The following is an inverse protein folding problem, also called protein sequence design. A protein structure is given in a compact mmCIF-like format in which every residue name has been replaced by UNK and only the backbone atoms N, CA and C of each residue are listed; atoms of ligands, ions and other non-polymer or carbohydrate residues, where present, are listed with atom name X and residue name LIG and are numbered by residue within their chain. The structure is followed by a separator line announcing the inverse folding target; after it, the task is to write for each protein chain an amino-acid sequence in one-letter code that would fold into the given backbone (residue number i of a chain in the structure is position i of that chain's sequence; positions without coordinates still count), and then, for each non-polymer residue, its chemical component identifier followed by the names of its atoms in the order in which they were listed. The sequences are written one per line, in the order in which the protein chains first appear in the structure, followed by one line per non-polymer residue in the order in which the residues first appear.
data_IF_955413236433
#
_entry.id   IF_955413236433
#
_cell.length_a   1.000
_cell.length_b   1.000
_cell.length_c   1.000
_cell.angle_alpha   90.00
_cell.angle_beta   90.00
_cell.angle_gamma   90.00
#
_symmetry.space_group_name_H-M   'P 1'
#
loop_
_entity.id
_entity.type
_entity.pdbx_description
1 polymer ?
#
# COMPACT_ATOMS: atom_id res chain seq x y z
N UNK A 1 16.81 -13.41 -29.26
CA UNK A 1 16.12 -12.19 -30.34
C UNK A 1 15.52 -11.26 -29.80
N UNK A 2 15.55 -9.98 -29.68
CA UNK A 2 14.92 -9.32 -28.57
C UNK A 2 13.58 -8.39 -29.54
N UNK A 3 13.00 -8.68 -30.23
CA UNK A 3 11.72 -8.24 -30.99
C UNK A 3 10.45 -7.79 -29.99
N UNK A 4 10.73 -8.66 -28.69
CA UNK A 4 8.90 -8.17 -27.41
C UNK A 4 9.73 -6.26 -27.32
N UNK A 5 8.52 -5.79 -27.46
CA UNK A 5 8.84 -4.34 -26.45
C UNK A 5 9.04 -4.59 -25.43
N UNK A 6 9.60 -3.80 -24.76
CA UNK A 6 10.40 -3.63 -23.31
C UNK A 6 9.18 -2.79 -22.45
N UNK A 7 8.64 -2.10 -23.30
CA UNK A 7 7.35 -1.53 -22.33
C UNK A 7 6.38 -2.35 -22.04
N UNK A 8 6.00 -3.22 -23.58
CA UNK A 8 4.75 -4.17 -22.70
C UNK A 8 5.75 -5.20 -22.23
N UNK A 9 6.89 -6.04 -21.97
CA UNK A 9 7.76 -6.32 -20.96
C UNK A 9 7.22 -6.20 -19.51
N UNK A 10 7.86 -4.55 -19.49
CA UNK A 10 7.74 -4.04 -17.97
C UNK A 10 6.23 -3.95 -17.32
N UNK A 11 5.44 -3.68 -18.17
CA UNK A 11 3.61 -3.82 -17.77
C UNK A 11 3.52 -4.90 -16.87
N UNK A 12 3.55 -6.48 -18.50
CA UNK A 12 3.19 -7.60 -17.74
C UNK A 12 4.09 -8.19 -16.64
N UNK A 13 5.81 -7.97 -16.75
CA UNK A 13 6.35 -8.19 -15.42
C UNK A 13 6.20 -7.62 -13.97
N UNK A 14 5.08 -6.22 -14.19
CA UNK A 14 5.26 -5.68 -13.17
C UNK A 14 6.20 -4.89 -12.95
N UNK A 15 7.25 -4.65 -13.71
CA UNK A 15 8.60 -4.09 -13.28
C UNK A 15 8.49 -2.62 -14.50
N UNK A 16 8.89 -1.02 -13.10
CA UNK A 16 8.25 -0.07 -14.35
C UNK A 16 9.83 0.28 -14.45
N UNK A 17 10.18 0.86 -15.94
CA UNK A 17 11.28 1.69 -16.36
C UNK A 17 12.24 1.92 -15.34
N UNK A 18 13.76 1.46 -15.71
CA UNK A 18 14.57 1.52 -14.68
C UNK A 18 14.89 2.99 -13.99
N UNK A 19 14.76 3.92 -15.14
CA UNK A 19 14.74 5.28 -14.70
C UNK A 19 13.72 5.71 -13.52
N UNK A 20 12.31 5.39 -13.63
CA UNK A 20 11.45 5.63 -12.62
C UNK A 20 11.75 4.66 -11.46
N UNK A 21 12.12 3.31 -11.88
CA UNK A 21 12.67 2.59 -10.25
C UNK A 21 13.73 3.32 -9.36
N UNK A 22 14.84 3.38 -10.52
CA UNK A 22 15.71 4.84 -9.72
C UNK A 22 15.24 5.85 -8.89
N UNK A 23 14.51 6.60 -9.46
CA UNK A 23 13.75 7.75 -8.93
C UNK A 23 13.00 7.20 -7.73
N UNK A 24 12.23 6.40 -7.68
CA UNK A 24 11.10 5.55 -6.45
C UNK A 24 12.23 5.47 -5.36
N UNK A 25 13.41 4.88 -5.21
CA UNK A 25 14.61 4.20 -4.58
C UNK A 25 15.50 5.76 -3.94
N UNK A 26 15.40 6.80 -5.00
CA UNK A 26 16.06 7.80 -4.45
C UNK A 26 14.65 8.77 -3.62
N UNK A 27 13.49 8.94 -3.53
CA UNK A 27 12.58 9.25 -2.92
C UNK A 27 12.68 8.72 -1.78
N UNK A 28 12.74 6.82 -1.64
CA UNK A 28 12.52 6.90 -0.52
C UNK A 28 13.88 6.92 0.29
N UNK A 29 14.79 6.57 0.38
CA UNK A 29 16.22 7.19 0.68
C UNK A 29 16.11 8.50 0.97
N UNK A 30 15.72 9.59 0.51
CA UNK A 30 16.08 10.81 0.53
C UNK A 30 14.49 11.24 2.18
N UNK A 31 13.32 10.39 1.61
CA UNK A 31 12.35 10.84 2.68
C UNK A 31 12.86 10.02 4.55
N UNK A 32 13.45 8.97 4.49
CA UNK A 32 14.04 8.16 5.28
C UNK A 32 15.29 9.35 5.78
N UNK A 33 16.38 9.90 5.30
CA UNK A 33 17.46 10.74 5.53
C UNK A 33 16.71 12.39 6.25
N UNK A 34 15.58 12.76 5.40
CA UNK A 34 14.76 14.00 6.13
C UNK A 34 14.21 13.69 7.08
N UNK A 35 14.02 12.88 7.68
CA UNK A 35 13.25 12.30 9.29
C UNK A 35 14.62 13.03 10.24
N UNK A 36 16.00 12.45 9.77
CA UNK A 36 17.24 12.86 10.61
C UNK A 36 17.39 14.08 10.55
N UNK A 37 17.95 15.18 11.47
CA UNK A 37 18.19 16.57 11.45
C UNK A 37 19.50 16.53 11.54
N UNK A 38 20.28 15.82 12.09
CA UNK A 38 21.16 15.35 12.10
C UNK A 38 22.45 14.63 10.61
N UNK A 39 21.78 14.79 9.38
CA UNK A 39 21.82 13.71 8.51
C UNK A 39 22.81 14.53 7.76
N UNK A 40 23.85 14.14 7.37
CA UNK A 40 25.10 14.75 6.55
C UNK A 40 24.64 15.16 5.21
N UNK A 41 24.03 14.46 4.94
CA UNK A 41 23.00 14.71 3.28
C UNK A 41 22.49 15.83 3.55
N UNK A 42 21.90 16.59 4.10
CA UNK A 42 20.64 17.43 4.14
C UNK A 42 21.69 18.61 3.79
N UNK A 43 22.84 19.07 4.65
CA UNK A 43 23.30 20.05 4.39
C UNK A 43 23.87 20.48 2.79
N UNK A 44 24.55 19.59 2.76
CA UNK A 44 25.24 19.09 1.44
C UNK A 44 23.97 19.62 0.19
N UNK A 45 22.73 18.77 0.44
CA UNK A 45 21.58 18.73 -0.54
C UNK A 45 21.18 20.76 -0.34
N UNK A 46 21.20 21.26 0.14
CA UNK A 46 20.76 22.74 0.46
C UNK A 46 22.07 23.74 -0.07
N UNK A 47 23.06 23.15 -0.25
CA UNK A 47 24.15 23.73 -0.99
C UNK A 47 24.61 23.84 -2.44
N UNK A 48 23.77 23.15 -3.00
CA UNK A 48 23.61 22.64 -4.58
C UNK A 48 22.47 23.20 -5.06
N UNK A 49 21.54 23.69 -4.67
CA UNK A 49 20.55 24.80 -5.40
C UNK A 49 21.14 25.87 -6.24
N UNK A 50 21.66 26.74 -5.35
CA UNK A 50 22.49 27.33 -5.97
C UNK A 50 23.33 27.44 -6.87
N UNK A 51 24.41 26.06 -6.96
CA UNK A 51 25.04 25.52 -7.68
C UNK A 51 24.11 25.04 -9.44
N UNK A 52 23.38 24.89 -9.38
CA UNK A 52 22.68 24.46 -10.79
C UNK A 52 21.73 25.31 -11.14
N UNK A 53 21.65 26.49 -10.96
CA UNK A 53 20.79 27.67 -11.93
C UNK A 53 21.85 28.34 -12.58
N UNK A 54 23.27 27.93 -12.97
CA UNK A 54 24.19 28.39 -13.82
C UNK A 54 24.44 27.65 -15.13
N UNK A 55 23.58 26.65 -15.53
CA UNK A 55 23.79 25.80 -16.72
C UNK A 55 22.63 25.23 -17.55
N UNK A 56 22.00 25.42 -18.66
CA UNK A 56 21.29 25.14 -19.71
C UNK A 56 21.10 23.50 -19.87
N UNK A 57 21.53 22.42 -18.87
CA UNK A 57 21.44 21.14 -19.18
C UNK A 57 20.20 20.49 -18.14
N UNK A 58 19.24 20.87 -18.42
CA UNK A 58 17.74 20.18 -18.19
C UNK A 58 17.72 18.41 -18.52
N UNK A 59 19.28 17.83 -18.35
CA UNK A 59 19.26 16.66 -19.28
C UNK A 59 19.28 15.60 -18.31
N UNK A 60 20.48 15.86 -17.21
CA UNK A 60 20.91 15.32 -16.44
C UNK A 60 20.63 15.69 -14.78
N UNK A 61 20.07 16.08 -14.46
CA UNK A 61 19.66 16.02 -12.80
C UNK A 61 19.87 14.68 -11.60
N UNK A 62 20.27 14.47 -11.18
CA UNK A 62 20.73 13.69 -10.43
C UNK A 62 19.04 13.43 -10.26
N UNK A 63 19.03 11.55 -9.44
CA UNK A 63 17.38 11.35 -8.82
C UNK A 63 17.63 12.06 -7.25
N UNK A 64 18.77 12.02 -6.42
CA UNK A 64 18.18 12.49 -5.21
C UNK A 64 18.19 14.08 -5.29
N UNK A 65 18.56 14.92 -6.00
CA UNK A 65 18.48 16.28 -6.23
C UNK A 65 17.05 16.75 -6.35
N UNK A 66 16.42 15.84 -7.71
CA UNK A 66 14.98 15.80 -8.15
C UNK A 66 14.61 15.57 -6.04
N UNK A 67 14.79 14.05 -5.78
CA UNK A 67 13.99 14.13 -4.36
C UNK A 67 13.74 15.48 -3.54
N UNK A 68 15.06 15.87 -2.98
CA UNK A 68 15.51 16.71 -2.53
C UNK A 68 14.25 18.17 -2.91
N UNK A 69 14.05 18.49 -4.41
CA UNK A 69 13.41 19.46 -4.32
C UNK A 69 12.23 18.98 -4.26
N UNK A 70 11.96 18.15 -4.97
CA UNK A 70 10.09 17.28 -4.31
C UNK A 70 9.75 17.49 -2.98
N UNK A 71 10.13 16.80 -2.19
CA UNK A 71 9.97 17.08 -0.96
C UNK A 71 10.15 17.95 0.14
N UNK A 72 11.09 18.66 -0.21
CA UNK A 72 11.44 20.01 0.26
C UNK A 72 10.14 21.15 0.10
N UNK A 73 10.02 21.18 -1.14
CA UNK A 73 8.42 21.98 -1.18
C UNK A 73 7.07 21.49 -1.26
N UNK A 74 7.12 20.29 -0.07
CA UNK A 74 5.95 19.79 0.91
C UNK A 74 5.08 21.36 1.30
N UNK A 75 4.01 21.49 1.70
CA UNK A 75 3.24 22.26 1.88
C UNK A 75 3.61 22.04 3.88
N UNK A 76 3.65 20.72 4.04
CA UNK A 76 3.89 20.44 5.17
C UNK A 76 5.35 19.95 5.08
N UNK A 77 5.66 20.00 6.81
CA UNK A 77 7.50 19.81 6.55
C UNK A 77 6.94 18.11 7.33
N UNK A 78 7.94 17.84 6.86
CA UNK A 78 8.50 16.29 7.82
C UNK A 78 8.94 16.56 9.14
N UNK A 79 8.01 15.44 10.28
CA UNK A 79 9.10 15.59 10.89
C UNK A 79 10.13 14.66 11.51
N UNK A 80 11.18 16.03 12.16
CA UNK A 80 12.46 15.44 12.14
C UNK A 80 12.53 14.83 13.57
N UNK A 81 13.73 14.06 13.55
CA UNK A 81 14.29 13.97 15.11
C UNK A 81 15.80 13.75 14.93
N UNK A 82 16.83 13.66 16.01
CA UNK A 82 18.24 14.36 16.22
C UNK A 82 18.53 12.92 16.04
N UNK A 83 17.82 11.96 16.54
CA UNK A 83 18.47 10.61 16.43
C UNK A 83 17.73 9.53 15.93
N UNK A 84 17.94 8.25 15.03
CA UNK A 84 17.16 7.51 15.45
C UNK A 84 16.36 6.64 16.24
N UNK A 85 15.10 7.15 16.12
CA UNK A 85 14.03 6.48 17.40
C UNK A 85 14.18 5.17 18.23
N UNK A 86 14.89 4.28 17.45
CA UNK A 86 15.28 3.53 18.65
C UNK A 86 16.12 4.16 20.32
N UNK A 87 17.17 5.02 19.44
CA UNK A 87 18.19 5.43 20.26
C UNK A 87 17.80 6.63 21.18
N UNK A 88 16.57 6.91 21.09
CA UNK A 88 15.99 8.39 21.55
C UNK A 88 15.49 8.19 22.70
N UNK A 89 14.69 6.48 22.41
CA UNK A 89 14.05 5.83 23.92
C UNK A 89 14.95 4.91 24.65
N UNK A 90 14.30 5.22 25.99
CA UNK A 90 15.32 4.12 27.06
C UNK A 90 15.61 2.94 26.82
N UNK A 91 16.32 1.67 27.17
CA UNK A 91 16.49 0.23 27.04
C UNK A 91 15.32 0.04 27.51
N UNK A 92 14.73 0.38 28.96
CA UNK A 92 13.64 -0.26 29.74
C UNK A 92 12.44 0.17 29.30
N UNK A 93 12.22 1.12 28.21
CA UNK A 93 11.05 1.02 28.00
C UNK A 93 11.20 0.47 26.24
N UNK A 94 11.83 0.30 25.70
CA UNK A 94 11.85 -0.63 24.41
C UNK A 94 11.12 -2.05 24.41
N UNK A 95 12.20 -3.04 25.76
CA UNK A 95 11.66 -4.00 25.97
C UNK A 95 10.49 -4.21 27.38
N UNK A 96 9.52 -3.19 27.46
CA UNK A 96 8.75 -2.87 28.37
C UNK A 96 7.31 -4.26 27.51
N UNK A 97 6.94 -4.72 28.19
CA UNK A 97 5.44 -5.22 27.36
C UNK A 97 4.32 -4.55 28.01
N UNK A 98 3.67 -3.81 27.23
CA UNK A 98 2.35 -2.84 27.62
C UNK A 98 1.53 -4.02 27.68
N UNK A 99 0.23 -3.53 28.68
CA UNK A 99 -0.76 -4.83 28.51
C UNK A 99 -2.14 -4.45 27.59
N UNK A 100 -1.79 -5.55 26.75
CA UNK A 100 -2.76 -5.12 25.78
C UNK A 100 -3.52 -6.09 25.50
N UNK A 101 -4.95 -5.94 25.50
CA UNK A 101 -6.18 -7.26 25.11
C UNK A 101 -5.75 -6.71 23.43
N UNK A 102 -5.92 -7.73 22.52
CA UNK A 102 -6.25 -8.07 20.73
C UNK A 102 -7.25 -9.06 20.94
N UNK A 103 -8.08 -9.16 21.95
CA UNK A 103 -8.87 -9.93 21.35
C UNK A 103 -9.56 -9.68 23.36
N UNK A 104 -10.78 -8.95 23.16
CA UNK A 104 -11.80 -8.19 23.82
C UNK A 104 -12.68 -9.22 24.77
N UNK A 105 -12.86 -10.42 23.85
CA UNK A 105 -13.95 -11.76 24.10
C UNK A 105 -14.94 -11.30 22.81
N UNK A 106 -15.20 -10.13 22.22
CA UNK A 106 -15.95 -9.56 20.95
C UNK A 106 -15.90 -10.52 19.83
N UNK A 107 -16.99 -11.12 19.71
CA UNK A 107 -16.71 -11.30 17.85
C UNK A 107 -17.04 -10.56 17.08
N UNK A 108 -15.59 -10.35 15.70
CA UNK A 108 -16.13 -9.32 14.53
C UNK A 108 -17.32 -9.41 13.60
N UNK A 109 -18.41 -10.41 13.81
CA UNK A 109 -19.36 -10.27 13.19
C UNK A 109 -19.93 -9.96 13.95
N UNK A 110 -20.09 -10.72 15.81
CA UNK A 110 -21.22 -10.51 16.66
C UNK A 110 -22.54 -9.44 16.53
N UNK A 111 -23.70 -10.33 16.30
CA UNK A 111 -24.97 -9.39 16.81
C UNK A 111 -25.27 -8.52 17.47
N UNK A 112 -24.46 -9.84 19.06
CA UNK A 112 -25.07 -9.41 20.07
C UNK A 112 -23.46 -7.93 21.03
N UNK A 113 -23.17 -7.92 20.06
CA UNK A 113 -21.66 -7.27 20.39
C UNK A 113 -21.56 -6.07 21.56
N UNK A 114 -22.29 -5.58 21.09
CA UNK A 114 -23.09 -4.51 22.43
C UNK A 114 -22.80 -4.98 23.75
N UNK A 115 -24.09 -5.76 23.54
CA UNK A 115 -24.37 -6.54 25.17
C UNK A 115 -22.91 -7.45 25.54
N UNK A 116 -22.54 -8.72 25.02
CA UNK A 116 -21.12 -8.67 25.11
C UNK A 116 -20.05 -7.90 25.96
N UNK A 117 -20.06 -6.78 25.04
CA UNK A 117 -19.16 -5.54 25.36
C UNK A 117 -19.12 -5.45 27.14
N UNK A 118 -20.63 -5.02 27.35
CA UNK A 118 -20.87 -4.58 28.40
C UNK A 118 -21.10 -5.43 29.70
N UNK A 119 -21.07 -7.05 29.46
CA UNK A 119 -21.10 -8.02 30.30
C UNK A 119 -19.61 -8.00 30.41
N UNK A 120 -18.98 -8.24 29.29
CA UNK A 120 -17.11 -8.01 29.70
C UNK A 120 -16.77 -6.96 30.76
N UNK A 121 -17.35 -5.85 30.57
CA UNK A 121 -16.80 -4.67 30.81
C UNK A 121 -17.39 -4.57 32.60
N UNK A 122 -18.61 -4.98 32.70
CA UNK A 122 -18.80 -5.31 34.02
C UNK A 122 -18.25 -5.99 34.98
N UNK A 123 -18.27 -7.43 34.58
CA UNK A 123 -17.59 -8.64 35.34
C UNK A 123 -16.09 -8.65 35.30
N UNK A 124 -15.48 -7.57 34.37
CA UNK A 124 -13.41 -7.84 34.63
C UNK A 124 -13.23 -6.29 34.88
N UNK A 125 -14.15 -5.62 34.28
CA UNK A 125 -13.51 -3.60 34.36
C UNK A 125 -14.25 -3.11 35.39
N UNK A 126 -14.64 -3.62 36.49
CA UNK A 126 -15.44 -2.45 37.15
C UNK A 126 -14.82 -1.68 37.76
N UNK A 127 -14.91 -0.84 38.00
CA UNK A 127 -14.06 0.70 38.70
C UNK A 127 -13.04 1.25 37.64
N UNK A 128 -12.92 0.87 36.54
CA UNK A 128 -11.72 1.22 35.62
C UNK A 128 -12.82 2.32 34.88
N UNK A 129 -11.81 3.45 34.37
CA UNK A 129 -12.26 4.16 33.48
C UNK A 129 -11.73 3.95 31.88
N UNK A 130 -13.01 4.14 31.12
CA UNK A 130 -13.08 3.67 30.17
C UNK A 130 -12.91 4.93 28.94
N UNK A 131 -12.19 4.88 28.14
CA UNK A 131 -11.49 5.71 27.02
C UNK A 131 -11.77 5.38 25.85
N UNK A 132 -11.84 6.10 25.10
CA UNK A 132 -11.74 5.67 23.35
C UNK A 132 -11.86 6.48 22.50
N UNK A 133 -10.78 5.48 21.47
CA UNK A 133 -9.80 6.28 20.40
C UNK A 133 -10.37 5.95 19.19
N UNK A 134 -10.06 6.71 18.15
CA UNK A 134 -10.25 6.28 17.01
C UNK A 134 -9.86 8.00 15.99
N UNK A 135 -9.77 6.85 14.06
CA UNK A 135 -9.04 8.25 13.41
C UNK A 135 -10.01 8.32 12.34
N UNK A 136 -10.22 9.16 11.52
CA UNK A 136 -11.54 9.28 10.13
C UNK A 136 -10.39 9.83 9.36
N UNK A 137 -10.49 9.23 7.78
CA UNK A 137 -9.96 10.20 6.77
C UNK A 137 -11.36 10.28 5.86
N UNK A 138 -11.84 11.39 5.54
CA UNK A 138 -13.05 11.95 4.53
C UNK A 138 -12.40 11.45 2.92
N UNK A 139 -11.29 11.29 2.53
CA UNK A 139 -11.00 11.27 0.99
C UNK A 139 -9.48 11.09 0.80
N UNK A 140 -8.69 10.28 0.08
CA UNK A 140 -7.32 9.69 0.02
C UNK A 140 -6.62 10.77 0.08
N UNK A 141 -6.79 11.62 -0.47
CA UNK A 141 -6.21 13.10 -0.46
C UNK A 141 -6.10 13.91 0.71
N UNK A 142 -7.03 13.68 1.62
CA UNK A 142 -7.65 14.59 2.64
C UNK A 142 -6.99 14.91 3.94
N UNK A 143 -7.18 15.56 5.04
CA UNK A 143 -6.85 15.34 6.24
C UNK A 143 -7.50 14.49 6.65
N UNK A 144 -6.72 13.73 8.05
CA UNK A 144 -6.81 12.53 8.89
C UNK A 144 -7.14 13.18 10.06
N UNK A 145 -8.39 13.23 11.12
CA UNK A 145 -8.93 13.38 12.21
C UNK A 145 -8.90 12.29 13.00
N UNK A 146 -7.86 12.71 14.00
CA UNK A 146 -7.88 11.46 15.12
C UNK A 146 -8.90 12.16 16.47
N UNK A 147 -9.57 11.18 17.52
CA UNK A 147 -10.12 11.51 18.36
C UNK A 147 -10.44 10.87 19.72
N UNK A 148 -10.53 11.58 20.89
CA UNK A 148 -10.10 10.72 22.40
C UNK A 148 -11.41 11.06 22.81
N UNK A 149 -12.19 10.02 23.04
CA UNK A 149 -13.53 10.19 23.94
C UNK A 149 -13.39 9.67 25.36
N UNK A 150 -13.74 10.26 26.18
CA UNK A 150 -13.70 10.22 27.92
C UNK A 150 -15.11 10.48 28.46
N UNK A 151 -15.84 9.32 28.04
CA UNK A 151 -17.52 9.39 28.61
C UNK A 151 -18.13 9.53 30.09
N UNK A 152 -17.42 9.56 30.99
CA UNK A 152 -17.30 9.86 32.26
C UNK A 152 -17.08 11.22 32.40
N UNK A 153 -16.59 11.97 32.17
CA UNK A 153 -16.43 13.39 31.85
C UNK A 153 -16.69 14.60 30.89
N UNK A 154 -17.56 13.64 29.87
CA UNK A 154 -18.17 14.53 28.83
C UNK A 154 -16.95 14.62 27.87
N UNK A 155 -15.37 14.13 28.02
CA UNK A 155 -14.26 15.39 27.14
C UNK A 155 -14.24 14.63 26.07
N UNK A 156 -13.94 15.46 24.68
CA UNK A 156 -13.62 14.88 24.01
C UNK A 156 -12.34 15.63 23.01
N UNK A 157 -10.76 14.91 23.12
CA UNK A 157 -9.95 16.00 22.09
C UNK A 157 -9.77 15.47 20.08
N UNK A 158 -9.86 16.33 20.02
CA UNK A 158 -9.83 16.67 18.64
C UNK A 158 -8.74 16.79 18.00
N UNK A 159 -8.31 16.08 17.12
CA UNK A 159 -6.97 16.51 16.72
C UNK A 159 -6.51 16.44 15.16
N UNK A 160 -6.12 17.08 14.45
CA UNK A 160 -6.12 17.26 13.12
C UNK A 160 -4.54 16.95 12.54
N UNK A 161 -4.31 15.95 11.53
CA UNK A 161 -3.09 15.68 11.07
C UNK A 161 -3.67 16.09 9.46
N UNK A 162 -2.60 17.00 9.09
CA UNK A 162 -1.98 17.32 7.38
C UNK A 162 -2.96 15.92 6.43
N UNK A 163 -2.82 16.73 5.37
CA UNK A 163 -2.99 15.91 3.62
C UNK A 163 -1.79 15.28 3.78
N UNK A 164 -2.15 13.89 3.56
CA UNK A 164 -0.97 12.84 3.54
C UNK A 164 -0.43 11.75 4.63
N UNK A 165 -0.96 12.07 5.80
CA UNK A 165 -1.15 11.44 6.61
C UNK A 165 -1.90 10.38 6.41
N UNK A 166 -1.27 9.14 7.14
CA UNK A 166 -2.42 7.78 6.87
C UNK A 166 -3.28 7.42 8.50
N UNK A 167 -4.49 6.96 8.29
CA UNK A 167 -5.28 6.81 9.17
C UNK A 167 -4.72 5.37 10.58
N UNK A 168 -3.38 5.05 10.15
CA UNK A 168 -2.69 4.41 10.89
C UNK A 168 -1.99 5.56 11.74
N UNK A 169 -2.25 6.23 11.49
CA UNK A 169 -1.22 7.87 11.82
C UNK A 169 -2.05 8.46 13.07
N UNK A 170 -3.18 8.80 12.30
CA UNK A 170 -3.89 9.56 13.48
C UNK A 170 -4.59 8.45 14.72
N UNK A 171 -4.74 6.96 14.01
CA UNK A 171 -5.02 6.12 15.48
C UNK A 171 -3.87 6.18 16.23
N UNK A 172 -2.77 5.87 16.09
CA UNK A 172 -1.60 5.95 17.03
C UNK A 172 -1.27 7.62 17.90
N UNK A 173 -1.94 8.33 17.10
CA UNK A 173 -1.90 9.66 17.66
C UNK A 173 -3.17 9.97 18.88
N UNK A 174 -4.34 9.33 18.56
CA UNK A 174 -5.51 8.77 19.27
C UNK A 174 -5.31 8.55 20.29
N UNK A 175 -4.14 7.32 20.48
CA UNK A 175 -4.05 6.58 21.47
C UNK A 175 -2.93 7.45 21.98
N UNK A 176 -1.97 7.91 21.63
CA UNK A 176 -1.16 8.62 22.66
C UNK A 176 -1.64 9.54 23.21
N UNK A 177 -2.15 10.63 22.94
CA UNK A 177 -3.42 11.52 23.26
C UNK A 177 -3.89 11.29 24.46
N UNK A 178 -4.65 10.18 24.38
CA UNK A 178 -4.99 9.12 25.74
C UNK A 178 -4.67 8.84 26.55
N UNK A 179 -3.23 8.92 26.61
CA UNK A 179 -2.38 7.73 27.48
C UNK A 179 -1.44 9.39 27.88
N UNK A 180 -1.34 10.25 27.33
CA UNK A 180 -0.77 11.37 27.51
C UNK A 180 -1.58 12.08 28.60
N UNK A 181 -3.14 12.48 28.35
CA UNK A 181 -4.06 13.03 28.84
C UNK A 181 -4.54 12.01 30.45
N UNK A 182 -4.19 10.38 30.77
CA UNK A 182 -4.25 9.73 31.79
C UNK A 182 -3.06 10.17 32.78
N UNK A 183 -1.80 10.10 31.43
CA UNK A 183 -0.92 10.32 32.70
C UNK A 183 -0.69 11.82 33.58
N UNK A 184 -1.42 13.06 32.39
CA UNK A 184 -1.36 14.35 33.19
C UNK A 184 -2.05 14.88 34.28
N UNK A 185 -3.15 13.87 34.77
CA UNK A 185 -4.10 13.90 35.21
C UNK A 185 -3.91 12.34 36.27
N UNK A 186 -3.12 11.99 36.52
CA UNK A 186 -3.31 10.53 37.56
C UNK A 186 -4.30 9.93 37.44
N UNK A 187 -4.57 9.69 35.89
CA UNK A 187 -6.04 8.83 36.14
C UNK A 187 -5.36 7.45 36.41
N UNK A 188 -6.10 6.79 37.47
CA UNK A 188 -5.42 5.25 37.14
C UNK A 188 -6.75 4.04 36.54
N UNK A 189 -5.99 3.13 36.88
CA UNK A 189 -7.40 1.70 36.24
C UNK A 189 -7.66 2.47 35.00
N UNK A 190 -6.95 2.71 34.08
CA UNK A 190 -7.94 3.19 32.83
C UNK A 190 -7.55 1.79 31.81
N UNK A 191 -9.02 1.87 30.48
CA UNK A 191 -8.86 0.98 29.55
C UNK A 191 -9.29 1.88 28.36
N UNK A 192 -8.01 1.38 27.87
CA UNK A 192 -8.35 2.51 26.27
C UNK A 192 -8.71 1.48 25.16
N UNK A 193 -9.76 1.82 24.57
CA UNK A 193 -10.76 1.12 23.58
C UNK A 193 -10.32 1.63 21.93
N UNK A 194 -9.85 0.94 21.42
CA UNK A 194 -9.55 1.28 19.98
C UNK A 194 -9.75 0.20 18.82
N UNK A 195 -10.42 0.21 17.68
CA UNK A 195 -10.69 -0.50 16.88
C UNK A 195 -9.33 -0.93 15.68
N UNK A 196 -8.60 -0.04 15.99
CA UNK A 196 -7.02 -0.46 15.20
C UNK A 196 -6.57 -1.64 15.38
N UNK A 197 -6.56 -2.44 15.05
CA UNK A 197 -5.81 -3.71 15.54
C UNK A 197 -4.41 -3.58 14.86
N UNK A 198 -3.66 -2.92 13.73
CA UNK A 198 -2.67 -2.60 13.31
C UNK A 198 -2.11 -2.19 14.46
N UNK A 199 -2.55 -1.15 14.81
CA UNK A 199 -2.08 0.06 15.93
C UNK A 199 -1.22 -1.10 17.18
N UNK A 200 -1.91 -1.44 17.54
CA UNK A 200 -2.33 -2.58 19.02
C UNK A 200 -0.88 -3.53 18.41
N UNK A 201 -1.43 -4.25 17.57
CA UNK A 201 -0.24 -5.24 16.84
C UNK A 201 1.30 -4.36 16.80
N UNK A 202 1.73 -3.47 16.26
CA UNK A 202 2.71 -2.38 16.10
C UNK A 202 3.34 -2.32 17.70
N UNK A 203 2.51 -1.68 18.83
CA UNK A 203 2.63 -1.42 19.68
C UNK A 203 3.60 -2.79 20.48
N UNK A 204 3.01 -3.52 20.18
CA UNK A 204 3.20 -4.94 21.02
C UNK A 204 4.59 -5.61 20.14
N UNK A 205 4.54 -5.58 19.11
CA UNK A 205 5.87 -5.93 17.78
C UNK A 205 7.00 -5.73 19.00
N UNK A 206 8.05 -6.63 18.86
CA UNK A 206 9.22 -6.28 18.88
C UNK A 206 10.24 -5.30 18.64
N UNK A 207 10.74 -3.96 18.69
CA UNK A 207 11.28 -2.81 18.41
C UNK A 207 12.92 -3.12 17.72
N UNK A 208 13.12 -4.19 18.25
CA UNK A 208 14.33 -4.52 17.34
C UNK A 208 14.16 -5.24 16.37
N UNK A 209 13.07 -5.89 16.11
CA UNK A 209 12.82 -6.75 15.07
C UNK A 209 12.02 -6.05 14.33
N UNK A 210 11.71 -5.35 14.50
CA UNK A 210 10.49 -4.66 12.78
C UNK A 210 11.20 -4.01 12.32
N UNK A 211 11.05 -4.50 10.94
CA UNK A 211 11.21 -3.64 9.30
C UNK A 211 11.16 -2.00 9.35
N UNK A 212 9.78 -2.11 10.35
CA UNK A 212 9.52 -0.13 10.18
C UNK A 212 9.33 0.34 11.71
N UNK A 213 10.40 0.96 12.22
CA UNK A 213 9.84 1.47 12.98
C UNK A 213 9.44 3.02 13.20
N UNK A 214 7.98 3.12 13.96
CA UNK A 214 7.52 4.38 13.41
C UNK A 214 7.23 5.16 14.56
N UNK A 215 8.19 6.44 14.57
CA UNK A 215 8.32 6.92 15.53
C UNK A 215 7.37 7.30 16.69
N UNK A 216 6.15 7.50 16.46
CA UNK A 216 4.93 7.54 17.50
C UNK A 216 4.69 6.13 17.97
N UNK A 217 4.95 4.92 17.90
CA UNK A 217 4.67 3.92 18.11
C UNK A 217 5.93 4.04 19.27
N UNK A 218 6.96 4.67 19.26
CA UNK A 218 8.17 4.63 20.21
C UNK A 218 7.45 5.25 21.32
N UNK A 219 7.07 6.51 20.92
CA UNK A 219 6.44 7.59 22.26
C UNK A 219 5.17 6.85 22.46
N UNK A 220 4.43 5.83 22.25
CA UNK A 220 3.53 5.25 22.49
C UNK A 220 4.20 4.32 23.55
N UNK A 221 4.55 3.72 23.80
CA UNK A 221 5.79 3.28 24.48
C UNK A 221 6.20 3.41 25.58
N UNK A 222 6.65 4.19 25.51
CA UNK A 222 7.95 5.60 26.12
C UNK A 222 6.80 5.86 27.24
N UNK A 223 5.64 6.60 26.87
CA UNK A 223 4.19 7.13 27.34
C UNK A 223 3.99 5.69 28.37
N UNK A 224 3.52 4.60 27.78
CA UNK A 224 3.08 3.75 28.75
C UNK A 224 4.04 3.31 29.81
N UNK A 225 5.61 2.77 29.45
CA UNK A 225 6.25 2.67 30.63
C UNK A 225 6.41 3.90 31.64
N UNK A 226 6.50 5.11 31.24
CA UNK A 226 6.30 6.08 32.08
C UNK A 226 5.13 6.04 32.91
N UNK A 227 3.87 5.69 32.62
CA UNK A 227 2.52 5.61 33.60
C UNK A 227 2.58 4.46 34.62
N UNK A 228 3.34 3.05 33.59
CA UNK A 228 3.59 2.16 34.72
C UNK A 228 4.71 2.19 36.11
N UNK A 229 5.93 3.00 35.72
CA UNK A 229 6.64 3.94 36.28
C UNK A 229 5.92 4.54 37.64
N UNK A 230 5.05 5.40 37.51
CA UNK A 230 4.16 6.36 37.92
C UNK A 230 2.88 5.60 38.51
N UNK A 231 2.80 4.44 38.80
CA UNK A 231 1.79 3.61 39.37
C UNK A 231 0.59 3.62 38.13
N UNK A 232 0.43 3.88 37.25
CA UNK A 232 -0.86 4.72 36.76
C UNK A 232 -1.14 3.40 35.63
N UNK A 233 -2.08 2.32 35.86
CA UNK A 233 -2.52 1.10 35.11
C UNK A 233 -3.32 1.78 34.15
N UNK A 234 -2.72 1.42 33.01
CA UNK A 234 -3.21 1.90 31.49
C UNK A 234 -3.51 0.30 30.73
N UNK A 235 -4.69 -0.24 30.08
CA UNK A 235 -4.50 -1.16 29.43
C UNK A 235 -5.08 -0.90 27.94
N UNK A 236 -4.70 -1.45 27.03
CA UNK A 236 -5.34 -1.14 25.62
C UNK A 236 -6.08 -2.08 25.30
N UNK A 237 -7.24 -1.80 24.58
CA UNK A 237 -7.92 -3.07 24.25
C UNK A 237 -8.37 -3.08 22.70
N UNK A 238 -8.26 -4.04 21.96
CA UNK A 238 -9.32 -3.60 20.74
C UNK A 238 -10.49 -4.15 20.76
N UNK A 239 -11.75 -3.54 19.89
CA UNK A 239 -13.26 -4.10 19.76
C UNK A 239 -13.36 -3.90 18.53
N UNK A 240 -14.22 -4.18 17.91
CA UNK A 240 -14.47 -4.04 16.53
C UNK A 240 -15.67 -2.72 16.54
N UNK A 241 -15.15 -2.46 15.30
CA UNK A 241 -15.74 -1.34 14.23
C UNK A 241 -17.27 -1.04 14.61
N UNK A 242 -18.06 -0.47 14.51
CA UNK A 242 -19.57 -0.06 14.26
C UNK A 242 -20.55 -1.35 14.25
N UNK A 243 -20.63 -1.33 15.59
CA UNK A 243 -21.34 -2.48 16.70
C UNK A 243 -21.75 -1.92 17.49
N UNK A 244 -21.77 -0.49 17.17
CA UNK A 244 -23.48 -0.12 18.31
C UNK A 244 -22.45 -0.05 19.43
N UNK A 245 -21.32 0.27 19.68
CA UNK A 245 -21.05 0.48 21.27
C UNK A 245 -20.99 2.20 21.40
N UNK A 246 -21.57 2.73 22.05
CA UNK A 246 -21.86 3.96 22.16
C UNK A 246 -20.81 4.70 22.10
N UNK A 247 -19.85 4.80 23.08
CA UNK A 247 -18.38 4.99 22.95
C UNK A 247 -17.71 4.74 21.80
N UNK A 248 -17.16 3.79 21.32
CA UNK A 248 -17.11 3.78 19.58
C UNK A 248 -17.67 4.88 18.87
N UNK A 249 -19.22 4.62 18.67
CA UNK A 249 -19.73 5.34 17.86
C UNK A 249 -19.56 7.02 18.11
N UNK A 250 -19.37 7.47 19.41
CA UNK A 250 -19.35 8.39 19.83
C UNK A 250 -17.90 9.07 19.23
N UNK A 251 -16.76 8.14 19.47
CA UNK A 251 -15.37 8.86 19.02
C UNK A 251 -15.47 8.99 17.32
N UNK A 252 -15.33 7.69 16.26
CA UNK A 252 -15.87 8.17 15.26
C UNK A 252 -16.44 9.01 15.15
N UNK A 253 -17.50 9.49 15.33
CA UNK A 253 -17.85 10.90 15.21
C UNK A 253 -17.20 12.26 15.61
N UNK A 254 -16.52 12.34 16.46
CA UNK A 254 -15.68 13.09 16.94
C UNK A 254 -14.02 12.85 15.76
N UNK A 255 -13.79 12.10 15.59
CA UNK A 255 -12.93 11.83 14.48
C UNK A 255 -13.16 12.53 13.26
N UNK A 256 -13.98 11.98 12.43
CA UNK A 256 -14.83 12.71 11.58
C UNK A 256 -14.90 14.50 11.67
N UNK A 257 -15.71 15.07 12.83
CA UNK A 257 -15.42 16.26 13.34
C UNK A 257 -14.03 17.10 12.98
N UNK A 258 -13.21 16.26 13.44
CA UNK A 258 -11.93 16.86 14.01
C UNK A 258 -10.91 16.89 12.55
N UNK A 259 -11.70 16.48 11.50
CA UNK A 259 -10.75 16.78 10.50
C UNK A 259 -11.06 18.08 9.95
N UNK A 260 -12.30 19.12 10.47
CA UNK A 260 -12.46 20.37 9.75
C UNK A 260 -12.10 20.60 11.12
N UNK A 261 -12.17 20.50 12.64
CA UNK A 261 -12.25 21.38 13.87
C UNK A 261 -11.28 20.64 14.76
N UNK A 262 -10.50 20.12 14.40
CA UNK A 262 -8.95 19.45 15.11
C UNK A 262 -8.14 20.31 15.40
N UNK A 263 -7.15 20.21 16.51
CA UNK A 263 -6.50 21.02 16.84
C UNK A 263 -5.25 20.62 15.84
N UNK A 264 -4.46 21.75 15.61
CA UNK A 264 -2.56 21.46 14.43
C UNK A 264 -1.76 21.01 15.39
N UNK A 265 -1.38 20.57 16.52
CA UNK A 265 -1.04 19.91 17.54
C UNK A 265 0.26 19.23 16.81
N UNK A 266 -0.57 18.33 15.76
CA UNK A 266 0.10 16.90 14.95
C UNK A 266 0.43 17.34 13.32
N UNK A 267 0.98 18.83 13.23
CA UNK A 267 0.68 18.96 11.58
C UNK A 267 1.75 18.63 10.88
N UNK A 268 2.71 18.29 11.73
CA UNK A 268 4.37 17.70 10.86
C UNK A 268 3.75 16.14 10.43
N UNK A 269 4.35 15.70 9.13
CA UNK A 269 4.27 14.44 8.62
C UNK A 269 5.21 13.52 8.78
N UNK A 270 4.80 12.41 9.52
CA UNK A 270 5.91 11.39 9.72
C UNK A 270 6.38 10.60 8.22
N UNK A 271 7.85 9.96 8.43
CA UNK A 271 8.57 9.74 7.11
C UNK A 271 8.11 8.37 6.77
N UNK A 272 6.87 7.24 6.75
CA UNK A 272 6.39 6.54 6.55
C UNK A 272 4.92 7.21 6.05
N UNK A 273 4.48 8.15 6.39
CA UNK A 273 3.33 8.67 5.35
C UNK A 273 3.95 9.10 4.38
N UNK A 274 5.26 10.15 4.10
CA UNK A 274 5.72 10.32 3.27
C UNK A 274 6.40 9.32 1.89
N UNK A 275 6.86 8.18 2.64
CA UNK A 275 6.96 7.71 1.89
C UNK A 275 6.21 6.57 0.63
N UNK A 276 5.14 7.07 0.92
CA UNK A 276 3.87 6.21 0.73
C UNK A 276 3.51 7.49 -0.86
N UNK A 277 3.38 8.52 -0.56
CA UNK A 277 3.85 9.45 -1.74
C UNK A 277 5.09 8.73 -3.10
N UNK A 278 5.96 8.32 -2.31
CA UNK A 278 7.33 7.87 -3.37
C UNK A 278 6.68 6.84 -4.46
N UNK A 279 5.42 5.88 -3.89
CA UNK A 279 4.73 4.70 -4.67
C UNK A 279 3.70 5.26 -5.62
N UNK A 280 3.15 6.19 -4.93
CA UNK A 280 1.76 7.03 -5.59
C UNK A 280 2.63 7.92 -7.19
N UNK A 281 3.55 8.72 -6.75
CA UNK A 281 4.40 9.18 -7.54
C UNK A 281 5.07 7.99 -9.00
N UNK A 282 5.66 7.07 -8.59
CA UNK A 282 5.74 5.96 -9.49
C UNK A 282 5.11 5.54 -10.21
N UNK A 283 3.89 4.99 -9.79
CA UNK A 283 2.69 4.57 -10.21
C UNK A 283 2.19 5.84 -11.45
N UNK A 284 1.91 6.66 -10.72
CA UNK A 284 1.20 8.28 -12.07
C UNK A 284 2.56 8.12 -12.98
N UNK A 285 3.39 8.79 -12.40
CA UNK A 285 4.61 8.35 -13.72
C UNK A 285 4.87 6.97 -14.76
N UNK A 286 4.88 6.26 -14.56
CA UNK A 286 4.72 5.07 -15.20
C UNK A 286 3.43 4.81 -15.62
N UNK A 287 2.03 4.71 -15.38
CA UNK A 287 0.85 4.87 -15.94
C UNK A 287 0.65 5.87 -17.19
N UNK A 288 1.48 7.43 -16.90
CA UNK A 288 1.51 8.27 -17.66
C UNK A 288 2.49 7.57 -19.18
N UNK A 289 3.64 7.43 -18.81
CA UNK A 289 4.84 6.44 -19.79
C UNK A 289 4.12 5.81 -20.39
N UNK A 290 3.54 4.53 -19.88
CA UNK A 290 2.63 3.59 -20.56
C UNK A 290 1.53 4.18 -21.61
N UNK A 291 1.17 5.11 -21.00
CA UNK A 291 -0.20 5.48 -22.42
C UNK A 291 0.74 6.43 -23.26
N UNK A 292 2.01 7.06 -23.28
CA UNK A 292 2.31 7.54 -24.18
C UNK A 292 3.25 6.68 -25.18
N UNK A 293 3.97 5.61 -24.36
CA UNK A 293 4.17 4.61 -25.77
C UNK A 293 3.55 3.50 -25.93
N UNK A 294 2.51 3.64 -25.70
CA UNK A 294 1.73 1.82 -25.59
C UNK A 294 1.15 1.84 -27.44
N UNK A 295 0.82 3.11 -28.22
CA UNK A 295 0.53 3.29 -29.42
C UNK A 295 1.40 2.98 -30.32
N UNK A 296 3.03 3.15 -30.22
CA UNK A 296 3.99 3.44 -30.62
C UNK A 296 4.34 2.21 -30.62
N UNK A 297 4.74 1.62 -29.60
CA UNK A 297 5.48 0.07 -28.78
C UNK A 297 4.63 -0.26 -28.15
N UNK A 298 4.31 -1.93 -28.70
CA UNK A 298 3.07 -2.40 -27.69
C UNK A 298 1.57 -2.23 -27.83
N UNK A 299 1.16 -1.78 -29.16
CA UNK A 299 0.62 -1.58 -29.50
C UNK A 299 -0.81 -2.96 -29.72
N UNK A 300 -0.35 -4.24 -29.56
CA UNK A 300 -1.07 -5.58 -29.43
C UNK A 300 -1.42 -5.54 -28.03
N UNK A 301 -0.57 -5.67 -26.98
CA UNK A 301 -0.03 -5.63 -25.73
C UNK A 301 -1.31 -4.84 -24.68
N UNK A 302 -1.34 -3.61 -25.55
CA UNK A 302 -2.02 -2.55 -25.25
C UNK A 302 -4.03 -2.85 -25.50
N UNK A 303 -3.77 -3.52 -25.80
CA UNK A 303 -5.61 -4.36 -26.48
C UNK A 303 -6.15 -5.40 -25.40
N UNK A 304 -4.79 -6.31 -24.73
CA UNK A 304 -5.12 -7.60 -24.38
C UNK A 304 -5.09 -7.01 -22.83
N UNK A 305 -4.15 -5.94 -22.20
CA UNK A 305 -3.74 -5.50 -20.68
C UNK A 305 -4.05 -3.56 -21.19
N UNK A 306 -4.80 -2.96 -20.61
CA UNK A 306 -5.66 -2.05 -20.81
C UNK A 306 -4.51 -0.51 -19.57
N UNK A 307 -4.56 -1.31 -18.28
CA UNK A 307 -3.96 -0.75 -17.30
C UNK A 307 -2.50 -1.39 -16.47
N UNK A 308 -1.61 -1.10 -15.60
CA UNK A 308 -1.05 -1.96 -14.80
C UNK A 308 -1.68 -2.77 -14.27
N UNK A 309 -0.88 -4.05 -14.40
CA UNK A 309 -2.19 -5.07 -13.56
C UNK A 309 -1.43 -5.46 -12.04
N UNK A 310 -1.61 -5.64 -11.03
CA UNK A 310 -1.80 -5.47 -9.61
C UNK A 310 -0.14 -6.94 -9.01
N UNK A 311 -0.43 -7.47 -10.03
CA UNK A 311 0.70 -9.01 -9.74
C UNK A 311 1.45 -9.27 -11.47
N UNK A 312 2.74 -9.43 -11.44
CA UNK A 312 3.04 -10.28 -12.96
C UNK A 312 2.13 -11.41 -12.83
N UNK A 313 2.27 -11.51 -14.03
CA UNK A 313 2.21 -13.08 -15.03
C UNK A 313 3.51 -14.30 -15.43
N UNK A 314 3.29 -14.97 -15.18
CA UNK A 314 4.68 -15.97 -15.23
C UNK A 314 4.42 -17.10 -15.95
N UNK A 315 3.77 -17.00 -17.12
CA UNK A 315 3.71 -18.46 -17.77
C UNK A 315 4.37 -17.92 -19.17
N UNK A 316 5.75 -18.43 -19.28
CA UNK A 316 6.38 -17.65 -20.76
C UNK A 316 5.64 -17.98 -22.36
N UNK A 317 4.77 -18.76 -22.47
CA UNK A 317 3.66 -18.89 -23.66
C UNK A 317 2.84 -18.18 -23.83
N UNK A 318 2.27 -17.82 -22.59
CA UNK A 318 0.65 -16.91 -22.39
C UNK A 318 1.52 -15.89 -22.33
N UNK A 319 2.62 -14.77 -21.62
CA UNK A 319 2.85 -14.08 -22.04
C UNK A 319 3.87 -13.53 -23.47
N UNK A 320 3.98 -14.06 -24.34
CA UNK A 320 4.41 -14.46 -26.10
C UNK A 320 3.17 -14.15 -26.57
N UNK A 321 1.84 -14.83 -26.49
CA UNK A 321 1.14 -14.90 -26.88
C UNK A 321 0.32 -13.38 -26.36
N UNK A 322 -0.08 -12.48 -25.34
CA UNK A 322 -0.38 -11.99 -24.49
C UNK A 322 0.60 -10.36 -25.63
N UNK A 323 1.41 -10.60 -25.65
CA UNK A 323 2.73 -9.29 -25.98
C UNK A 323 2.34 -9.15 -27.77
N UNK A 324 1.86 -10.73 -28.22
CA UNK A 324 1.76 -10.52 -29.65
C UNK A 324 2.96 -11.22 -30.16
N UNK A 325 4.04 -11.57 -29.50
CA UNK A 325 5.56 -12.76 -29.85
C UNK A 325 5.82 -13.89 -29.67
N UNK A 326 4.28 -14.32 -29.78
CA UNK A 326 4.32 -15.81 -30.57
C UNK A 326 4.81 -16.07 -31.58
N UNK A 327 5.61 -17.50 -31.17
CA UNK A 327 6.19 -18.09 -32.46
C UNK A 327 5.52 -18.44 -34.04
N UNK A 328 4.10 -17.70 -33.91
CA UNK A 328 3.32 -18.07 -34.94
C UNK A 328 4.02 -18.28 -36.36
N UNK A 329 3.30 -18.58 -37.76
CA UNK A 329 3.58 -18.14 -39.05
C UNK A 329 3.84 -17.48 -39.59
N UNK A 330 2.34 -16.53 -39.48
CA UNK A 330 2.81 -14.96 -39.56
C UNK A 330 3.74 -13.84 -38.13
N UNK A 331 3.83 -14.67 -37.39
CA UNK A 331 5.17 -13.56 -36.97
C UNK A 331 6.44 -13.89 -37.07
N UNK A 332 6.83 -15.17 -37.22
CA UNK A 332 8.17 -15.58 -38.13
C UNK A 332 8.07 -14.94 -39.68
N UNK A 333 7.20 -14.98 -40.39
CA UNK A 333 7.29 -14.57 -41.90
C UNK A 333 7.43 -12.94 -41.66
N UNK A 334 6.99 -12.41 -40.18
CA UNK A 334 7.23 -10.85 -40.61
C UNK A 334 8.72 -10.51 -39.50
N UNK A 335 9.06 -11.53 -39.05
CA UNK A 335 10.67 -11.53 -38.88
C UNK A 335 11.67 -11.94 -39.66
N UNK A 336 10.89 -12.13 -41.00
CA UNK A 336 11.95 -13.28 -41.78
C UNK A 336 12.76 -13.80 -41.91
N UNK A 337 12.19 -15.06 -40.38
CA UNK A 337 12.70 -16.62 -40.42
C UNK A 337 11.87 -17.99 -41.10
N UNK A 338 10.58 -17.30 -41.42
CA UNK A 338 9.82 -18.22 -42.63
C UNK A 338 9.58 -17.25 -43.47
N UNK A 339 9.39 -18.46 -45.01
CA UNK A 339 9.21 -17.52 -46.26
C UNK A 339 7.56 -16.77 -46.24
N UNK A 340 7.17 -17.90 -45.81
CA UNK A 340 5.62 -17.55 -45.92
C UNK A 340 4.73 -17.77 -44.54
N UNK A 341 3.54 -16.89 -44.26
CA UNK A 341 2.68 -16.58 -43.48
C UNK A 341 2.08 -17.81 -42.91
N UNK A 342 1.81 -18.65 -44.21
CA UNK A 342 0.56 -19.76 -44.04
C UNK A 342 0.89 -20.85 -43.12
N UNK A 343 -0.40 -21.49 -42.42
CA UNK A 343 -0.13 -22.68 -41.55
C UNK A 343 0.38 -23.81 -42.31
N UNK A 344 1.13 -24.79 -41.42
CA UNK A 344 1.39 -26.05 -42.14
C UNK A 344 0.82 -26.65 -42.50
N UNK A 345 -0.87 -26.70 -42.36
CA UNK A 345 -1.74 -27.05 -42.38
C UNK A 345 -2.35 -26.94 -44.33
N UNK A 346 -2.03 -25.71 -44.67
CA UNK A 346 -2.08 -25.13 -45.98
C UNK A 346 -3.84 -24.87 -46.13
N UNK A 347 -4.27 -24.32 -45.22
CA UNK A 347 -5.79 -23.44 -45.23
C UNK A 347 -5.67 -23.02 -45.50
N UNK A 348 -5.13 -21.71 -43.94
CA UNK A 348 -5.48 -20.09 -43.78
C UNK A 348 -4.18 -19.61 -43.57
N UNK A 349 -3.80 -18.77 -43.19
CA UNK A 349 -2.58 -18.15 -42.47
C UNK A 349 -2.43 -18.38 -40.99
N UNK A 350 -1.03 -18.72 -40.86
CA UNK A 350 -0.75 -19.34 -39.41
C UNK A 350 -0.96 -18.44 -38.26
N UNK A 351 -1.84 -17.86 -37.83
CA UNK A 351 -2.82 -17.33 -36.73
C UNK A 351 -2.32 -17.75 -35.34
N UNK A 352 -2.45 -17.46 -34.50
CA UNK A 352 -3.02 -17.81 -33.10
C UNK A 352 -4.17 -18.28 -33.02
N UNK A 353 -5.21 -17.76 -33.59
CA UNK A 353 -6.24 -17.91 -33.60
C UNK A 353 -6.58 -19.40 -34.59
N UNK A 354 -6.43 -19.54 -36.17
CA UNK A 354 -6.41 -20.31 -36.90
C UNK A 354 -5.73 -21.69 -35.93
N UNK A 355 -4.49 -21.70 -35.56
CA UNK A 355 -3.54 -22.34 -34.15
C UNK A 355 -4.77 -23.09 -33.40
N UNK A 356 -5.22 -22.36 -32.95
CA UNK A 356 -5.82 -22.79 -31.41
C UNK A 356 -6.91 -23.16 -31.55
N UNK A 357 -7.73 -22.46 -32.39
CA UNK A 357 -9.27 -22.79 -32.70
C UNK A 357 -9.40 -23.78 -33.63
N UNK A 358 -9.02 -23.67 -34.93
CA UNK A 358 -9.53 -24.10 -36.50
C UNK A 358 -8.53 -24.80 -36.99
N UNK A 359 -7.50 -25.30 -36.66
CA UNK A 359 -6.09 -25.96 -37.43
C UNK A 359 -6.37 -27.40 -37.16
N UNK A 360 -6.69 -28.38 -38.53
CA UNK A 360 -7.03 -29.14 -38.51
C UNK A 360 -5.95 -30.22 -37.56
N UNK A 361 -4.45 -29.78 -38.00
CA UNK A 361 -3.35 -30.46 -37.62
C UNK A 361 -3.35 -30.87 -36.18
N UNK A 362 -3.88 -30.08 -35.10
CA UNK A 362 -3.88 -29.66 -33.94
C UNK A 362 -4.79 -31.26 -33.54
N UNK A 363 -5.74 -31.53 -34.09
CA UNK A 363 -7.07 -32.53 -34.01
C UNK A 363 -7.98 -32.47 -32.71
N UNK A 364 -8.16 -31.42 -32.42
CA UNK A 364 -9.07 -30.64 -31.30
C UNK A 364 -8.96 -29.06 -31.32
N UNK A 365 -10.30 -28.64 -30.54
CA UNK A 365 -10.50 -26.89 -30.48
C UNK A 365 -10.12 -26.91 -28.98
N UNK A 366 -9.06 -25.44 -28.62
CA UNK A 366 -9.26 -25.09 -27.78
C UNK A 366 -10.81 -24.74 -26.94
N UNK A 367 -11.62 -24.43 -28.19
CA UNK A 367 -13.42 -24.82 -27.54
C UNK A 367 -13.70 -25.95 -26.26
N UNK A 368 -12.86 -27.78 -26.74
CA UNK A 368 -13.37 -28.29 -25.85
C UNK A 368 -12.73 -28.21 -24.55
N UNK A 369 -11.57 -27.32 -24.37
CA UNK A 369 -10.90 -26.88 -22.75
C UNK A 369 -10.93 -25.75 -21.98
N UNK A 370 -12.05 -24.90 -23.08
CA UNK A 370 -12.49 -23.73 -22.44
C UNK A 370 -14.01 -24.20 -21.75
N UNK A 371 -14.47 -22.95 -20.27
CA UNK A 371 -15.70 -23.50 -19.78
C UNK A 371 -16.81 -23.38 -20.97
N UNK A 372 -17.96 -23.49 -20.66
CA UNK A 372 -19.16 -23.58 -21.60
C UNK A 372 -19.64 -22.47 -21.45
N UNK A 373 -19.90 -21.43 -20.79
CA UNK A 373 -19.84 -20.08 -20.62
C UNK A 373 -19.35 -18.99 -21.15
N UNK A 374 -18.29 -19.32 -22.01
CA UNK A 374 -17.37 -18.16 -23.02
C UNK A 374 -18.23 -18.30 -24.13
N UNK A 375 -18.42 -17.01 -24.40
CA UNK A 375 -19.23 -16.79 -25.82
C UNK A 375 -18.43 -17.57 -27.18
N UNK A 376 -19.50 -17.76 -27.48
CA UNK A 376 -18.74 -18.40 -29.16
C UNK A 376 -19.61 -17.82 -30.26
N UNK A 377 -18.64 -17.45 -31.60
CA UNK A 377 -17.00 -17.93 -31.65
C UNK A 377 -16.17 -16.66 -30.84
N UNK A 378 -15.85 -17.11 -30.68
CA UNK A 378 -14.62 -16.05 -29.59
C UNK A 378 -13.17 -16.26 -29.99
N UNK A 379 -12.07 -15.09 -29.87
CA UNK A 379 -10.88 -15.45 -30.49
C UNK A 379 -9.50 -14.57 -29.27
N UNK A 380 -8.52 -15.70 -29.40
CA UNK A 380 -7.71 -15.66 -28.42
C UNK A 380 -7.55 -14.34 -28.10
N UNK A 381 -7.71 -13.67 -28.62
CA UNK A 381 -7.17 -12.08 -27.55
C UNK A 381 -8.44 -11.90 -26.62
N UNK A 382 -9.59 -12.17 -26.62
CA UNK A 382 -10.58 -12.10 -26.01
C UNK A 382 -10.56 -13.34 -24.70
N UNK A 383 -9.32 -14.46 -25.08
CA UNK A 383 -9.27 -15.50 -24.01
C UNK A 383 -8.28 -14.57 -23.14
N UNK A 384 -7.37 -13.85 -23.59
CA UNK A 384 -5.85 -13.14 -23.09
C UNK A 384 -6.28 -12.14 -21.97
N UNK A 385 -7.59 -11.27 -22.79
CA UNK A 385 -8.34 -10.26 -21.87
C UNK A 385 -8.79 -10.26 -20.37
N UNK A 386 -9.15 -11.92 -20.62
CA UNK A 386 -9.76 -12.40 -19.21
C UNK A 386 -8.66 -12.42 -18.36
N UNK A 387 -9.03 -11.63 -17.29
CA UNK A 387 -8.09 -11.86 -15.90
C UNK A 387 -7.99 -12.88 -15.23
N UNK A 388 -8.96 -14.30 -15.64
CA UNK A 388 -9.41 -15.34 -14.75
C UNK A 388 -8.28 -16.54 -15.02
N UNK A 389 -7.87 -16.91 -13.92
CA UNK A 389 -6.22 -17.66 -14.17
C UNK A 389 -6.81 -18.70 -14.12
N UNK A 390 -8.20 -19.57 -14.13
CA UNK A 390 -8.83 -20.78 -14.65
C UNK A 390 -8.92 -20.80 -16.09
N UNK A 391 -9.12 -19.80 -16.74
CA UNK A 391 -9.24 -19.66 -18.92
C UNK A 391 -7.80 -19.60 -18.52
N UNK A 392 -6.63 -18.92 -18.35
CA UNK A 392 -5.36 -19.11 -18.49
C UNK A 392 -4.69 -19.98 -18.82
N UNK A 393 -5.28 -20.63 -17.63
CA UNK A 393 -4.80 -22.27 -17.02
C UNK A 393 -5.21 -22.85 -18.43
N UNK A 394 -6.45 -23.41 -18.47
CA UNK A 394 -7.20 -24.18 -19.12
C UNK A 394 -6.46 -23.92 -20.83
N UNK A 395 -5.86 -22.69 -21.41
CA UNK A 395 -5.18 -22.15 -22.31
C UNK A 395 -3.93 -23.09 -22.05
N UNK A 396 -2.88 -22.54 -20.97
CA UNK A 396 -1.60 -23.20 -21.35
C UNK A 396 -1.68 -24.75 -21.04
N UNK A 397 -2.26 -25.41 -20.65
CA UNK A 397 -2.74 -27.09 -20.58
C UNK A 397 -2.86 -27.07 -22.04
N UNK A 398 -3.81 -27.30 -22.37
CA UNK A 398 -4.10 -27.23 -23.97
C UNK A 398 -3.05 -27.45 -24.44
N UNK A 399 -2.15 -26.00 -24.89
CA UNK A 399 -0.60 -25.89 -25.45
C UNK A 399 0.00 -27.22 -25.20
N UNK A 400 -0.05 -27.25 -23.93
CA UNK A 400 1.23 -28.10 -23.71
C UNK A 400 0.88 -29.48 -23.92
N UNK A 401 -0.52 -29.98 -23.82
CA UNK A 401 -1.08 -31.22 -24.21
C UNK A 401 -0.92 -31.55 -25.81
N UNK A 402 -0.88 -30.05 -26.74
CA UNK A 402 -1.26 -30.76 -28.00
C UNK A 402 0.32 -30.27 -28.68
N UNK A 403 0.99 -30.26 -27.57
CA UNK A 403 2.77 -29.87 -28.13
C UNK A 403 2.55 -28.56 -29.05
N UNK A 404 2.18 -27.80 -29.19
CA UNK A 404 1.77 -26.34 -29.86
C UNK A 404 2.86 -25.63 -29.98
N UNK A 405 4.04 -25.30 -30.85
CA UNK A 405 4.64 -24.67 -30.87
C UNK A 405 5.03 -22.93 -31.09
N UNK A 406 4.44 -22.26 -29.85
CA UNK A 406 4.00 -20.57 -29.75
C UNK A 406 4.70 -19.85 -29.28
#
# INVERSE_FOLDING_TARGET
MKSSPINALQIECVDPPLYLRRQYLSDRFYVKAAQNSSHPLLEKLELLPSLSSSSDSSQNIPCILLSFLKFNRLPTPIEKVPLNPLFSNSFESLIFQPPILLNFGISKDSISARQEFYSILSEHWQGWLTIYTDASKLAEDGCVGAAVWIPVYKIALSLKCPPVSSVFTGESIAILEAILYVKSHSLNNCIIFTDSLSCLQTILANPFKSKTKFPIILKIREALFECKKNNINIVLAWIPSHRGIPGNETVDSCAKNAISTGSLEYFKLYSHDVSSLSRTHLFKSWNTHWNNTKKKTGRHYSEVQHTIPPRPWIVSIICRLRIGHSCTPVHLAKLRIKDSSICECGLDEGTADHILFNCPNIGSSLYDFLPKKIPRPSNIKCVLTSLNSALLKSLAKFIISKNINL
#
